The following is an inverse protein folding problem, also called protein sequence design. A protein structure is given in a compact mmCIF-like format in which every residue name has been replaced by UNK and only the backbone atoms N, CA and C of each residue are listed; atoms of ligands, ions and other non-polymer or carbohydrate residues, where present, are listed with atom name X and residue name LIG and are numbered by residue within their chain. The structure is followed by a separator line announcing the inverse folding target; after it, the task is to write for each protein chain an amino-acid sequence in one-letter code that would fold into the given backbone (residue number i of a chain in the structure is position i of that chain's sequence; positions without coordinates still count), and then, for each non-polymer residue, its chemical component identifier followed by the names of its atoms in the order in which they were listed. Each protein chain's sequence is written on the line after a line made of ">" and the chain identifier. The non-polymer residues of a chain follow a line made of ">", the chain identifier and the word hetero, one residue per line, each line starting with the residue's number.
data_IF_624065888152
#
_entry.id   IF_624065888152
#
_cell.length_a   1.000
_cell.length_b   1.000
_cell.length_c   1.000
_cell.angle_alpha   90.00
_cell.angle_beta   90.00
_cell.angle_gamma   90.00
#
_symmetry.space_group_name_H-M   'P 1'
#
loop_
_entity.id
_entity.type
_entity.pdbx_description
1 polymer ?
#
# COMPACT_ATOMS: atom_id res chain seq x y z
N UNK A 1 -0.70 39.48 -10.61
CA UNK A 1 0.60 38.51 -10.05
C UNK A 1 1.45 38.62 -8.82
N UNK A 2 0.71 38.33 -7.62
CA UNK A 2 0.92 38.80 -6.25
C UNK A 2 2.60 38.39 -6.53
N UNK A 3 3.61 39.65 -5.91
CA UNK A 3 5.03 39.55 -5.74
C UNK A 3 5.18 38.39 -4.80
N UNK A 4 5.51 36.84 -4.52
CA UNK A 4 6.07 36.19 -4.00
C UNK A 4 7.11 36.49 -3.16
N UNK A 5 7.84 37.39 -3.37
CA UNK A 5 9.35 38.06 -2.75
C UNK A 5 9.41 38.45 -1.02
N UNK A 6 9.60 36.48 -0.65
CA UNK A 6 9.91 37.27 0.43
C UNK A 6 8.80 35.40 1.77
N UNK A 7 8.09 35.29 0.64
CA UNK A 7 6.98 33.83 1.26
C UNK A 7 7.96 32.84 0.98
N UNK A 8 8.04 31.90 2.37
CA UNK A 8 8.74 30.91 2.48
C UNK A 8 8.25 29.86 1.20
N UNK A 9 8.47 28.78 0.49
CA UNK A 9 8.46 27.94 -0.39
C UNK A 9 7.78 26.61 0.10
N UNK A 10 7.04 25.84 0.01
CA UNK A 10 7.02 24.82 0.16
C UNK A 10 7.26 23.63 -0.91
N UNK A 11 8.27 22.75 -0.58
CA UNK A 11 9.02 21.62 -1.69
C UNK A 11 8.32 20.44 -0.65
N UNK A 12 7.63 19.57 -1.24
CA UNK A 12 7.47 17.95 -1.45
C UNK A 12 8.58 17.24 -1.72
N UNK A 13 8.89 16.48 -0.94
CA UNK A 13 9.51 14.61 -1.49
C UNK A 13 8.18 13.72 -1.23
N UNK A 14 8.55 12.86 -2.25
CA UNK A 14 7.53 11.63 -1.65
C UNK A 14 7.24 10.91 -3.10
N UNK A 15 6.61 9.94 -2.50
CA UNK A 15 5.81 8.97 -3.70
C UNK A 15 4.69 9.18 -4.55
N UNK A 16 3.77 8.57 -5.03
CA UNK A 16 2.39 8.43 -5.57
C UNK A 16 1.41 9.04 -4.75
N UNK A 17 1.39 8.98 -3.76
CA UNK A 17 0.47 9.21 -2.67
C UNK A 17 0.43 10.79 -2.33
N UNK A 18 1.54 11.51 -2.67
CA UNK A 18 2.06 12.78 -2.81
C UNK A 18 1.81 13.58 -4.01
N UNK A 19 2.35 12.67 -5.09
CA UNK A 19 2.63 13.57 -6.27
C UNK A 19 1.62 14.23 -7.01
N UNK A 20 1.77 15.97 -7.49
CA UNK A 20 0.94 16.28 -8.21
C UNK A 20 0.47 15.73 -9.38
N UNK A 21 -1.34 15.56 -9.69
CA UNK A 21 -1.99 14.92 -10.63
C UNK A 21 -2.38 15.86 -11.37
N UNK A 22 -2.21 15.62 -12.36
CA UNK A 22 -2.88 17.01 -13.45
C UNK A 22 -4.79 16.58 -13.93
N UNK A 23 -5.53 17.48 -14.58
CA UNK A 23 -6.94 17.32 -14.25
C UNK A 23 -7.02 16.31 -15.39
N UNK A 24 -6.48 15.88 -15.87
CA UNK A 24 -6.98 14.54 -17.06
C UNK A 24 -6.90 13.50 -15.88
N UNK A 25 -6.32 13.18 -14.63
CA UNK A 25 -6.10 12.09 -13.74
C UNK A 25 -7.45 11.98 -12.86
N UNK A 26 -8.50 12.93 -12.99
CA UNK A 26 -9.15 13.18 -11.91
C UNK A 26 -10.20 12.22 -11.71
N UNK A 27 -10.69 11.82 -10.80
CA UNK A 27 -10.46 13.07 -9.58
C UNK A 27 -9.45 12.23 -8.58
N UNK A 28 -8.54 11.57 -8.84
CA UNK A 28 -7.27 11.24 -8.65
C UNK A 28 -6.31 12.70 -8.19
N UNK A 29 -5.80 12.41 -6.54
CA UNK A 29 -5.09 13.48 -6.07
C UNK A 29 -4.19 13.68 -5.12
N UNK A 30 -2.83 14.63 -4.97
CA UNK A 30 -1.98 13.59 -3.87
C UNK A 30 -2.12 15.09 -2.89
N UNK A 31 -2.78 15.28 -1.89
CA UNK A 31 -2.76 15.88 -0.80
C UNK A 31 -1.90 17.27 -0.85
N UNK A 32 -0.63 16.99 -1.09
CA UNK A 32 0.01 18.11 -1.23
C UNK A 32 -0.27 19.53 -1.96
N UNK A 33 -1.16 19.18 -3.14
CA UNK A 33 -1.73 20.05 -4.36
C UNK A 33 -2.60 21.19 -3.79
N UNK A 34 -3.27 20.94 -2.42
CA UNK A 34 -4.28 21.14 -1.96
C UNK A 34 -3.88 21.98 -0.54
N UNK A 35 -2.76 21.67 0.01
CA UNK A 35 -1.94 22.35 1.48
C UNK A 35 -1.94 23.95 1.21
N UNK A 36 -1.50 24.53 -0.03
CA UNK A 36 -1.25 26.08 -0.02
C UNK A 36 -3.05 26.62 -0.26
N UNK A 37 -3.51 26.14 -0.27
CA UNK A 37 -5.25 26.82 -0.31
C UNK A 37 -5.57 26.83 1.63
N UNK A 38 -5.20 26.79 2.55
CA UNK A 38 -4.77 26.88 3.70
C UNK A 38 -4.28 27.72 4.38
N UNK A 39 -2.75 28.06 3.72
CA UNK A 39 -1.44 29.09 4.26
C UNK A 39 -1.93 29.90 3.57
N UNK A 40 -1.56 31.37 4.46
CA UNK A 40 -1.93 32.24 4.11
C UNK A 40 -0.25 33.18 4.30
N UNK A 41 0.43 34.09 3.67
CA UNK A 41 -0.10 34.48 2.14
C UNK A 41 0.47 32.77 1.40
N UNK A 42 -0.33 32.75 0.60
CA UNK A 42 -0.33 31.16 -0.54
C UNK A 42 1.08 31.08 -0.76
N UNK A 43 1.53 30.08 -0.15
CA UNK A 43 2.98 29.34 -0.29
C UNK A 43 3.17 28.85 -1.56
N UNK A 44 4.63 29.27 -2.57
CA UNK A 44 4.28 28.43 -3.70
C UNK A 44 5.34 27.10 -3.64
N UNK A 45 4.33 25.86 -4.15
CA UNK A 45 4.81 25.12 -4.07
C UNK A 45 5.17 24.20 -5.35
N UNK A 46 6.60 23.94 -4.94
CA UNK A 46 7.31 22.76 -5.41
C UNK A 46 7.11 21.43 -5.37
N UNK A 47 6.59 20.47 -5.57
CA UNK A 47 6.22 19.06 -5.46
C UNK A 47 7.39 18.26 -6.39
N UNK A 48 8.24 17.42 -5.90
CA UNK A 48 9.06 16.52 -6.81
C UNK A 48 8.34 15.07 -6.66
N UNK A 49 7.49 14.84 -5.81
CA UNK A 49 7.12 13.91 -5.93
C UNK A 49 6.69 12.88 -6.86
N UNK A 50 6.83 11.95 -7.07
CA UNK A 50 6.52 11.05 -7.66
C UNK A 50 6.17 9.32 -7.52
N UNK A 51 5.03 8.56 -8.83
CA UNK A 51 5.27 7.71 -8.44
C UNK A 51 6.10 6.55 -8.79
N UNK A 52 6.28 5.46 -8.06
CA UNK A 52 7.66 4.56 -8.11
C UNK A 52 8.83 4.89 -7.48
N UNK A 53 8.98 6.22 -6.85
CA UNK A 53 10.20 6.39 -6.34
C UNK A 53 9.98 5.99 -4.57
N UNK A 54 11.17 4.99 -4.61
CA UNK A 54 11.30 4.82 -2.74
C UNK A 54 12.12 5.80 -2.48
N UNK A 55 12.91 5.76 -0.97
CA UNK A 55 13.53 6.84 -0.20
C UNK A 55 14.96 6.69 -1.05
N UNK A 56 15.85 5.52 -1.53
CA UNK A 56 16.53 5.66 -2.13
C UNK A 56 16.58 5.96 -3.40
N UNK A 57 15.70 5.90 -4.49
CA UNK A 57 15.65 6.42 -5.24
C UNK A 57 15.05 8.14 -5.91
N UNK A 58 14.34 8.28 -4.69
CA UNK A 58 14.39 9.52 -4.69
C UNK A 58 15.83 10.25 -4.22
N UNK A 59 16.82 9.90 -3.35
CA UNK A 59 18.37 10.56 -3.26
C UNK A 59 18.92 10.38 -4.41
N UNK A 60 19.23 9.76 -5.02
CA UNK A 60 19.92 9.52 -5.67
C UNK A 60 19.17 9.93 -6.89
N UNK A 61 18.03 10.47 -7.38
CA UNK A 61 17.77 10.83 -8.68
C UNK A 61 17.38 12.61 -8.31
N UNK A 62 16.68 12.66 -7.29
CA UNK A 62 15.63 13.90 -7.27
C UNK A 62 16.28 15.15 -6.09
N UNK A 63 16.56 13.68 -5.05
CA UNK A 63 17.39 15.29 -4.26
C UNK A 63 18.35 16.60 -4.01
N UNK A 64 18.85 16.42 -4.97
CA UNK A 64 20.11 17.10 -5.12
C UNK A 64 19.31 18.07 -5.91
N UNK A 65 18.47 18.19 -6.81
CA UNK A 65 17.75 19.30 -7.78
C UNK A 65 16.71 19.54 -6.53
N UNK A 66 16.39 19.32 -5.96
CA UNK A 66 15.46 19.92 -4.70
C UNK A 66 15.84 20.99 -4.04
N UNK A 67 16.89 20.27 -3.48
CA UNK A 67 17.82 21.11 -2.54
C UNK A 67 18.84 22.49 -3.16
N UNK A 68 19.23 22.13 -4.53
CA UNK A 68 19.61 23.20 -5.23
C UNK A 68 18.65 24.38 -5.45
N UNK A 69 17.25 23.92 -5.58
CA UNK A 69 16.40 24.86 -5.84
C UNK A 69 15.97 26.14 -4.44
N UNK A 70 15.94 25.18 -3.56
CA UNK A 70 15.50 26.12 -2.21
C UNK A 70 16.05 27.00 -1.58
N UNK A 71 15.92 28.05 -1.08
CA UNK A 71 16.10 29.27 -0.67
C UNK A 71 15.99 28.68 1.06
N UNK A 72 16.68 29.89 2.25
CA UNK A 72 16.90 29.53 3.51
C UNK A 72 15.59 30.18 3.81
N UNK A 73 15.14 29.20 4.90
CA UNK A 73 13.54 29.54 5.45
C UNK A 73 12.43 28.57 4.50
N UNK A 74 12.46 28.07 3.44
CA UNK A 74 11.96 27.59 2.81
C UNK A 74 11.66 25.71 3.19
N UNK A 75 10.47 25.06 3.24
CA UNK A 75 9.97 24.02 4.29
C UNK A 75 10.03 22.76 3.21
N UNK A 76 10.38 21.70 3.72
CA UNK A 76 10.50 20.60 3.10
C UNK A 76 10.02 19.42 3.88
N UNK A 77 9.05 18.75 3.10
CA UNK A 77 7.89 17.77 3.35
C UNK A 77 8.73 16.39 2.92
N UNK A 78 9.34 15.60 4.18
CA UNK A 78 9.44 14.49 3.83
C UNK A 78 8.76 13.52 3.59
N UNK A 79 8.09 13.24 2.56
CA UNK A 79 7.06 12.27 2.92
C UNK A 79 7.18 11.22 2.24
N UNK A 80 7.74 9.82 2.23
CA UNK A 80 8.57 9.13 1.68
C UNK A 80 8.34 8.15 2.87
N UNK A 81 8.16 6.91 1.54
CA UNK A 81 8.01 5.09 2.52
C UNK A 81 6.63 4.25 2.21
N UNK A 82 5.82 4.48 1.88
CA UNK A 82 4.52 3.88 0.88
C UNK A 82 5.29 2.58 -0.14
N UNK A 83 5.76 3.43 -0.80
CA UNK A 83 7.00 2.34 -1.43
C UNK A 83 8.15 1.44 -1.09
N UNK A 84 8.72 1.79 0.19
CA UNK A 84 9.67 1.29 0.50
C UNK A 84 9.52 -0.26 1.69
N UNK A 85 7.97 -0.02 1.96
CA UNK A 85 7.71 -1.01 2.80
C UNK A 85 7.46 -2.17 2.06
N UNK A 86 7.08 -2.26 0.06
CA UNK A 86 6.78 -2.89 -0.72
C UNK A 86 7.48 -4.64 -0.81
N UNK A 87 7.56 -5.27 0.02
CA UNK A 87 8.13 -6.44 -0.28
C UNK A 87 8.08 -7.84 -1.52
N UNK A 88 7.00 -7.22 -2.56
CA UNK A 88 6.52 -7.95 -3.32
C UNK A 88 7.68 -7.68 -4.61
N UNK A 89 7.36 -6.38 -4.40
CA UNK A 89 8.22 -5.40 -5.91
C UNK A 89 9.60 -5.39 -5.48
N UNK A 90 10.45 -6.04 -6.53
CA UNK A 90 12.33 -6.41 -5.69
C UNK A 90 12.96 -4.79 -6.20
N UNK A 91 12.13 -4.26 -6.83
CA UNK A 91 12.83 -2.72 -7.00
C UNK A 91 12.39 -1.89 -5.97
N UNK A 92 11.62 -1.83 -5.17
CA UNK A 92 10.54 -1.06 -4.54
C UNK A 92 11.56 -1.01 -2.73
N UNK A 93 11.31 -2.10 -2.60
CA UNK A 93 11.46 -2.16 -1.22
C UNK A 93 13.11 -1.98 -0.53
N UNK A 94 12.99 -1.11 0.40
CA UNK A 94 14.05 -0.30 0.65
C UNK A 94 14.12 -0.96 2.71
N UNK A 95 16.05 -1.63 2.90
CA UNK A 95 15.42 -2.21 4.39
C UNK A 95 15.18 -1.16 5.17
N UNK A 96 14.88 -1.27 6.52
CA UNK A 96 13.76 -0.02 7.42
C UNK A 96 15.04 0.68 7.71
N UNK A 97 16.32 0.18 8.08
CA UNK A 97 17.95 0.80 8.99
C UNK A 97 17.79 1.99 7.77
N UNK A 98 18.08 1.26 6.05
CA UNK A 98 18.72 2.21 4.87
C UNK A 98 17.48 3.07 4.75
N UNK A 99 16.31 3.06 4.58
CA UNK A 99 15.02 3.85 4.74
C UNK A 99 15.03 5.07 5.77
N UNK A 100 15.83 4.59 7.02
CA UNK A 100 15.77 5.50 8.70
C UNK A 100 17.06 6.39 7.87
N UNK A 101 17.74 5.82 7.27
CA UNK A 101 19.08 6.65 7.38
C UNK A 101 19.54 7.64 5.79
N UNK A 102 18.17 7.13 5.10
CA UNK A 102 17.91 7.88 3.84
C UNK A 102 17.14 9.65 4.18
N UNK A 103 16.30 8.61 5.41
CA UNK A 103 15.47 10.13 6.19
C UNK A 103 16.49 11.02 6.44
N UNK A 104 16.74 10.39 7.63
CA UNK A 104 17.97 11.66 8.40
C UNK A 104 18.87 12.10 7.36
N UNK A 105 19.95 11.57 6.23
CA UNK A 105 20.67 12.21 5.57
C UNK A 105 20.03 13.14 4.40
N UNK A 106 18.73 13.18 4.31
CA UNK A 106 18.00 14.10 3.12
C UNK A 106 17.51 15.10 4.31
N UNK A 107 16.92 15.01 5.66
CA UNK A 107 16.62 16.10 6.25
C UNK A 107 17.86 17.06 6.87
N UNK A 108 19.21 16.42 6.79
CA UNK A 108 20.35 17.38 6.97
C UNK A 108 20.68 17.91 5.86
N UNK A 109 20.58 17.46 4.66
CA UNK A 109 21.05 17.67 3.55
C UNK A 109 20.09 18.98 3.15
N UNK A 110 18.66 19.24 3.64
CA UNK A 110 17.78 20.34 3.62
C UNK A 110 18.54 21.60 4.59
N UNK A 111 18.57 20.97 5.87
CA UNK A 111 19.07 21.74 6.58
C UNK A 111 20.03 22.77 6.79
N UNK A 112 21.15 22.10 6.10
CA UNK A 112 22.64 22.46 5.71
C UNK A 112 22.40 23.36 4.58
N UNK A 113 21.37 23.64 3.95
CA UNK A 113 21.24 24.25 2.82
C UNK A 113 20.17 25.52 3.48
N UNK A 114 19.80 25.73 4.84
CA UNK A 114 19.08 26.66 5.42
C UNK A 114 17.51 26.54 5.30
N UNK A 115 16.97 25.28 4.50
CA UNK A 115 15.65 24.96 4.80
C UNK A 115 14.99 24.19 6.03
N UNK A 116 13.64 24.47 6.51
CA UNK A 116 13.35 23.67 7.30
C UNK A 116 12.93 22.33 6.94
N UNK A 117 13.44 21.44 7.13
CA UNK A 117 13.18 19.70 6.76
C UNK A 117 11.64 19.54 7.66
N UNK A 118 11.37 18.50 7.54
CA UNK A 118 9.72 18.03 8.30
C UNK A 118 9.81 16.67 7.61
N UNK A 119 9.96 15.65 8.46
CA UNK A 119 9.70 14.19 8.34
C UNK A 119 8.26 13.95 8.22
N UNK A 120 7.66 13.51 7.13
CA UNK A 120 6.10 13.06 7.09
C UNK A 120 6.02 11.66 6.64
N UNK A 121 5.15 10.86 8.14
CA UNK A 121 4.75 9.53 8.24
C UNK A 121 4.04 9.12 7.09
N UNK A 122 3.85 7.81 7.05
CA UNK A 122 3.07 7.47 5.62
C UNK A 122 2.04 7.57 5.48
N UNK A 123 0.97 8.04 4.40
CA UNK A 123 -0.27 7.96 5.12
C UNK A 123 -1.26 6.60 5.30
N UNK A 124 -2.09 6.09 6.13
CA UNK A 124 -3.05 4.81 5.74
C UNK A 124 -3.62 4.82 5.31
N UNK A 125 -3.80 3.59 4.37
CA UNK A 125 -4.76 3.25 3.21
C UNK A 125 -6.28 3.46 4.13
N UNK A 126 -7.44 3.29 3.60
CA UNK A 126 -8.24 2.92 4.05
C UNK A 126 -8.78 1.38 3.80
N UNK A 127 -8.20 0.93 4.59
CA UNK A 127 -8.26 -0.68 5.08
C UNK A 127 -8.76 -0.66 6.80
N UNK A 128 -9.81 -1.77 6.91
CA UNK A 128 -10.39 -2.00 8.37
C UNK A 128 -10.76 -3.20 8.66
N UNK A 129 -10.32 -3.46 10.02
CA UNK A 129 -10.36 -4.87 10.13
C UNK A 129 -12.10 -5.48 10.60
N UNK A 130 -12.53 -6.55 10.54
CA UNK A 130 -13.51 -7.09 10.78
C UNK A 130 -14.77 -6.18 11.50
N UNK A 131 -14.39 -6.16 12.77
CA UNK A 131 -15.01 -4.69 13.65
C UNK A 131 -14.88 -3.28 13.37
N UNK A 132 -14.45 -2.84 11.91
CA UNK A 132 -14.55 -1.62 11.18
C UNK A 132 -13.62 -0.88 12.46
N UNK A 133 -12.15 -1.00 13.08
CA UNK A 133 -11.03 -0.42 13.45
C UNK A 133 -10.43 -0.39 11.73
N UNK A 134 -9.65 0.82 12.19
CA UNK A 134 -8.42 1.17 10.83
C UNK A 134 -7.61 0.30 10.85
N UNK A 135 -7.02 -0.70 10.02
CA UNK A 135 -5.82 -1.73 10.07
C UNK A 135 -4.60 -1.05 10.25
N UNK A 136 -3.52 -1.42 10.88
CA UNK A 136 -2.18 -1.23 10.66
C UNK A 136 -1.86 -1.23 9.07
N UNK A 137 -1.08 -1.21 8.26
CA UNK A 137 -0.56 -1.62 7.18
C UNK A 137 0.67 -0.92 6.78
N UNK A 138 1.05 -0.17 8.09
CA UNK A 138 2.65 0.23 7.84
C UNK A 138 3.64 -0.47 7.85
N UNK A 139 3.75 -1.79 8.21
CA UNK A 139 4.99 -2.83 7.93
C UNK A 139 5.85 -2.64 9.44
N UNK A 140 5.65 -1.42 10.01
CA UNK A 140 6.73 -0.63 10.82
C UNK A 140 7.62 0.72 10.48
N UNK A 141 7.38 0.79 8.93
CA UNK A 141 8.44 1.30 8.77
C UNK A 141 7.26 3.05 9.30
N UNK A 142 6.03 3.40 9.55
CA UNK A 142 5.61 5.14 10.34
C UNK A 142 6.84 4.84 11.61
N UNK A 143 6.95 4.05 12.51
CA UNK A 143 7.93 3.79 13.48
C UNK A 143 9.65 4.49 12.96
N UNK A 144 9.81 3.88 12.01
CA UNK A 144 11.19 4.25 11.33
C UNK A 144 11.26 5.55 10.99
N UNK A 145 10.35 6.14 10.11
CA UNK A 145 10.13 7.76 10.17
C UNK A 145 9.74 8.64 11.28
N UNK A 146 9.43 8.11 12.35
CA UNK A 146 9.31 9.08 13.59
C UNK A 146 10.89 8.86 14.63
N UNK A 147 11.03 7.37 14.29
CA UNK A 147 12.69 7.87 15.32
C UNK A 147 13.65 8.33 14.31
N UNK A 148 13.74 9.00 12.66
CA UNK A 148 14.45 9.53 11.80
C UNK A 148 14.29 10.80 12.14
N UNK A 149 12.94 11.42 12.80
CA UNK A 149 12.08 12.87 12.83
C UNK A 149 12.97 13.24 14.62
N UNK A 150 13.33 12.26 15.25
CA UNK A 150 13.80 12.18 16.56
C UNK A 150 15.26 12.10 16.75
N UNK A 151 15.90 11.38 16.00
CA UNK A 151 17.38 11.16 15.40
C UNK A 151 17.90 12.50 14.83
N UNK A 152 17.09 13.14 13.84
CA UNK A 152 17.51 14.09 13.42
C UNK A 152 17.62 15.54 13.66
N UNK A 153 16.51 15.69 15.24
CA UNK A 153 16.11 16.37 15.64
C UNK A 153 14.71 17.82 15.04
N UNK A 154 14.28 16.94 14.24
CA UNK A 154 13.28 17.81 13.21
C UNK A 154 12.23 17.41 13.62
N UNK A 155 11.50 18.45 13.31
CA UNK A 155 10.02 18.41 13.20
C UNK A 155 9.21 17.02 12.60
N UNK A 156 8.34 16.43 13.21
CA UNK A 156 8.02 15.18 12.62
C UNK A 156 6.25 15.44 12.78
N UNK A 157 6.09 15.37 10.92
CA UNK A 157 4.22 15.37 10.96
C UNK A 157 3.97 14.07 10.78
N UNK A 158 3.17 13.65 11.82
CA UNK A 158 2.48 12.16 11.52
C UNK A 158 0.91 11.92 11.38
N UNK A 159 1.65 11.88 10.02
CA UNK A 159 0.28 11.81 9.27
C UNK A 159 -0.26 10.60 8.71
N UNK A 160 0.24 9.57 9.22
CA UNK A 160 -0.22 7.73 9.46
C UNK A 160 -1.68 8.35 10.68
N UNK A 161 -0.64 8.87 12.03
CA UNK A 161 -1.72 8.98 13.15
C UNK A 161 -2.76 9.85 12.80
N UNK A 162 -2.79 10.62 11.76
CA UNK A 162 -3.75 11.95 11.31
C UNK A 162 -4.84 11.29 10.30
N UNK A 163 -4.61 10.60 9.55
CA UNK A 163 -5.28 9.87 8.46
C UNK A 163 -6.04 8.41 9.23
N UNK A 164 -5.02 7.57 9.93
CA UNK A 164 -5.89 6.54 11.16
C UNK A 164 -7.28 7.59 11.88
N UNK A 165 -7.02 8.61 12.22
CA UNK A 165 -7.97 9.21 12.76
C UNK A 165 -8.74 9.45 12.33
N UNK A 166 -8.86 10.10 11.44
CA UNK A 166 -9.71 10.37 9.92
C UNK A 166 -10.31 9.51 9.76
N UNK A 167 -10.16 8.17 9.30
CA UNK A 167 -10.72 7.42 8.77
C UNK A 167 -11.79 6.53 9.79
N UNK A 168 -11.05 6.05 11.31
CA UNK A 168 -11.75 6.25 12.05
C UNK A 168 -13.11 6.92 12.47
N UNK A 169 -12.85 8.22 12.53
CA UNK A 169 -14.29 8.87 12.40
C UNK A 169 -15.17 9.18 11.62
N UNK A 170 -15.09 8.38 10.28
CA UNK A 170 -15.66 8.53 9.04
C UNK A 170 -16.23 6.68 9.14
N UNK A 171 -15.43 6.20 9.70
CA UNK A 171 -15.86 4.68 9.63
C UNK A 171 -15.96 4.24 7.63
N UNK A 172 -15.91 3.10 7.58
CA UNK A 172 -15.20 2.23 6.71
C UNK A 172 -16.04 2.57 5.24
N UNK A 173 -17.41 2.66 5.10
CA UNK A 173 -18.60 3.47 4.05
C UNK A 173 -17.93 4.60 3.81
N UNK A 174 -17.75 5.33 4.38
CA UNK A 174 -17.38 7.26 4.14
C UNK A 174 -16.43 7.30 3.31
N UNK A 175 -15.69 6.55 4.46
CA UNK A 175 -13.41 6.76 4.14
C UNK A 175 -13.42 6.28 2.17
N UNK A 176 -14.29 4.81 2.16
CA UNK A 176 -13.80 4.65 0.61
C UNK A 176 -14.61 5.85 -0.22
N UNK A 177 -14.81 6.77 0.22
CA UNK A 177 -15.61 8.27 -0.78
C UNK A 177 -14.14 9.15 -0.85
N UNK A 178 -13.48 8.76 -0.27
CA UNK A 178 -11.90 9.96 -0.13
C UNK A 178 -10.59 9.36 -0.96
N UNK A 179 -11.01 7.98 -1.54
CA UNK A 179 -10.19 7.64 -1.95
C UNK A 179 -9.91 7.26 -3.47
N UNK A 180 -9.37 6.98 -4.43
CA UNK A 180 -9.99 6.28 -5.84
C UNK A 180 -10.50 4.51 -5.77
N UNK A 181 -11.70 5.36 -5.25
CA UNK A 181 -12.80 3.70 -4.88
C UNK A 181 -13.79 4.46 -6.15
N UNK A 182 -14.48 3.66 -6.85
CA UNK A 182 -15.40 4.15 -7.50
C UNK A 182 -16.40 2.71 -7.98
N UNK A 183 -17.32 2.49 -7.84
CA UNK A 183 -18.38 1.41 -8.08
C UNK A 183 -18.54 1.22 -9.96
N UNK A 184 -18.79 0.74 -10.37
CA UNK A 184 -18.84 0.41 -12.00
C UNK A 184 -19.83 1.06 -12.19
N UNK A 185 -19.54 2.27 -13.16
CA UNK A 185 -20.20 3.38 -13.76
C UNK A 185 -20.40 4.57 -13.15
N UNK A 186 -19.45 4.10 -11.77
CA UNK A 186 -19.26 5.92 -10.95
C UNK A 186 -17.79 6.48 -11.71
N UNK A 187 -17.28 6.01 -13.11
CA UNK A 187 -16.12 7.00 -13.63
C UNK A 187 -16.08 6.38 -14.60
N UNK A 188 -15.86 7.62 -15.85
CA UNK A 188 -15.87 7.50 -17.07
C UNK A 188 -14.72 6.78 -17.77
N UNK A 189 -13.40 7.20 -17.31
CA UNK A 189 -12.48 6.11 -17.75
C UNK A 189 -12.39 4.79 -17.00
N UNK A 190 -12.89 4.30 -16.31
CA UNK A 190 -13.19 3.21 -15.19
C UNK A 190 -14.41 2.69 -14.95
N UNK A 191 -15.13 2.30 -16.48
CA UNK A 191 -16.25 1.57 -16.42
C UNK A 191 -16.74 0.39 -15.53
N UNK A 192 -15.60 -0.58 -15.05
CA UNK A 192 -16.00 -1.46 -14.43
C UNK A 192 -15.34 -0.80 -13.08
N UNK A 193 -15.24 0.06 -12.98
CA UNK A 193 -15.18 0.57 -11.62
C UNK A 193 -13.43 0.65 -11.40
N UNK A 194 -13.18 0.94 -10.31
CA UNK A 194 -11.50 0.86 -9.69
C UNK A 194 -11.79 0.78 -8.12
N UNK A 195 -10.66 -0.12 -7.65
CA UNK A 195 -10.52 -0.28 -6.34
C UNK A 195 -8.73 -0.04 -6.00
N UNK A 196 -8.80 1.38 -5.13
CA UNK A 196 -7.39 1.58 -4.70
C UNK A 196 -7.86 2.60 -3.39
N UNK A 197 -7.53 1.70 -2.65
CA UNK A 197 -7.29 2.16 -1.15
C UNK A 197 -6.34 2.96 -0.34
N UNK A 198 -5.00 3.13 -1.12
CA UNK A 198 -3.90 3.86 -1.31
C UNK A 198 -4.30 5.67 -1.79
N UNK A 199 -4.63 5.51 -2.97
CA UNK A 199 -4.22 7.08 -3.44
C UNK A 199 -5.80 7.87 -3.48
N UNK A 200 -5.47 9.28 -2.82
CA UNK A 200 -6.78 9.83 -2.77
C UNK A 200 -7.24 10.46 -4.00
N UNK A 201 -8.44 11.07 -3.65
CA UNK A 201 -9.29 11.51 -4.46
C UNK A 201 -9.30 13.22 -4.38
N UNK A 202 -9.53 13.92 -4.69
CA UNK A 202 -9.66 15.41 -4.23
C UNK A 202 -10.15 15.68 -3.61
N UNK A 203 -11.55 15.04 -3.02
CA UNK A 203 -12.31 15.65 -1.53
C UNK A 203 -11.25 14.77 -0.54
N UNK A 204 -10.53 13.63 -0.59
CA UNK A 204 -9.89 13.08 0.53
C UNK A 204 -8.48 14.06 0.58
N UNK A 205 -7.90 14.17 -0.95
CA UNK A 205 -6.86 15.39 -0.78
C UNK A 205 -6.84 15.82 0.14
N UNK A 206 -8.04 17.04 0.13
CA UNK A 206 -8.07 18.30 0.54
C UNK A 206 -8.48 17.94 1.78
N UNK A 207 -9.27 16.93 2.24
CA UNK A 207 -9.34 16.57 4.18
C UNK A 207 -8.22 16.43 4.47
N UNK A 208 -7.19 15.59 4.05
CA UNK A 208 -5.89 15.35 4.36
C UNK A 208 -4.98 16.33 4.87
N UNK A 209 -4.77 17.48 3.22
CA UNK A 209 -4.65 18.84 3.49
C UNK A 209 -4.66 19.75 4.65
N UNK A 210 -6.44 19.66 4.81
CA UNK A 210 -6.53 20.59 6.16
C UNK A 210 -6.09 20.42 7.16
N UNK A 211 -5.88 18.76 7.88
CA UNK A 211 -5.54 18.25 8.82
C UNK A 211 -4.25 18.53 8.80
N UNK A 212 -3.44 18.54 7.80
CA UNK A 212 -1.82 19.04 7.59
C UNK A 212 -1.55 19.96 7.96
N UNK A 213 -2.16 21.04 7.32
CA UNK A 213 -2.37 22.43 7.48
C UNK A 213 -2.03 22.91 9.11
N UNK A 214 -3.25 22.27 10.09
CA UNK A 214 -3.32 22.32 11.60
C UNK A 214 -2.07 22.02 12.37
N UNK A 215 -1.94 20.83 11.85
CA UNK A 215 -0.63 20.06 12.45
C UNK A 215 0.47 21.41 12.24
N UNK A 216 0.48 21.28 11.43
CA UNK A 216 2.06 22.06 10.79
C UNK A 216 2.26 23.02 11.36
N UNK A 217 0.69 23.84 12.10
CA UNK A 217 0.62 25.31 13.02
C UNK A 217 0.93 24.60 14.51
N UNK A 218 0.88 23.29 14.63
CA UNK A 218 0.46 22.75 16.11
C UNK A 218 2.04 22.19 16.35
N UNK A 219 2.70 22.32 15.21
CA UNK A 219 4.09 21.84 15.37
C UNK A 219 5.09 23.09 15.24
N UNK A 220 4.58 24.52 15.52
CA UNK A 220 5.48 25.69 15.43
C UNK A 220 6.08 26.01 14.10
N UNK A 221 5.97 24.70 12.68
CA UNK A 221 6.48 25.18 11.65
C UNK A 221 6.09 25.83 11.15
N UNK A 222 5.02 26.29 11.06
CA UNK A 222 4.06 27.22 9.93
C UNK A 222 3.67 28.45 11.69
N UNK A 223 3.58 29.49 11.25
CA UNK A 223 2.84 30.72 12.63
C UNK A 223 1.28 30.51 12.71
N UNK A 224 0.68 30.14 13.80
CA UNK A 224 -0.75 30.29 14.25
C UNK A 224 -1.01 31.58 12.83
N UNK A 225 -0.85 32.30 12.52
CA UNK A 225 -1.35 33.65 11.84
C UNK A 225 -1.34 33.04 10.25
N UNK A 226 -0.88 31.97 9.73
CA UNK A 226 0.01 31.42 8.62
C UNK A 226 -1.81 30.38 7.84
N UNK A 227 -2.18 30.13 9.17
CA UNK A 227 -3.51 29.47 8.52
C UNK A 227 -4.93 30.53 8.06
N UNK A 228 -5.52 29.90 7.21
CA UNK A 228 -6.41 31.03 6.39
C UNK A 228 -7.40 31.12 7.76
N UNK A 229 -8.31 32.04 7.89
CA UNK A 229 -9.29 32.30 9.00
C UNK A 229 -10.16 31.54 8.21
N UNK A 230 -11.03 31.50 7.04
CA UNK A 230 -11.90 30.81 6.55
C UNK A 230 -11.47 29.43 5.64
N UNK A 231 -11.91 28.37 6.45
CA UNK A 231 -11.34 26.91 5.32
C UNK A 231 -12.15 27.32 4.42
N UNK A 232 -11.54 27.06 2.94
CA UNK A 232 -11.82 26.66 1.26
C UNK A 232 -12.59 26.11 1.45
N UNK A 233 -13.55 25.94 0.34
CA UNK A 233 -14.86 25.27 0.14
C UNK A 233 -14.47 23.57 0.00
N UNK A 234 -14.55 23.04 0.36
CA UNK A 234 -14.99 21.37 0.55
C UNK A 234 -15.00 21.07 -0.96
N UNK A 235 -14.11 20.50 -1.60
CA UNK A 235 -14.51 19.49 -3.09
C UNK A 235 -15.94 18.60 -2.93
N UNK A 236 -17.01 18.09 -3.57
CA UNK A 236 -18.12 17.45 -3.31
C UNK A 236 -17.26 15.82 -3.33
N UNK A 237 -17.52 15.50 -2.38
CA UNK A 237 -17.69 13.60 -2.70
C UNK A 237 -18.46 12.53 -3.55
N UNK A 238 -17.40 12.27 -4.47
CA UNK A 238 -17.71 11.56 -5.59
C UNK A 238 -19.51 10.63 -4.80
N UNK A 239 -20.33 10.27 -5.46
CA UNK A 239 -21.32 9.27 -5.55
C UNK A 239 -21.47 7.62 -5.75
N UNK A 240 -22.03 7.12 -4.76
CA UNK A 240 -21.27 5.62 -4.42
C UNK A 240 -22.85 5.24 -4.55
N UNK A 241 -23.37 4.85 -6.18
CA UNK A 241 -24.89 4.47 -6.45
C UNK A 241 -25.00 2.95 -5.96
N UNK A 242 -23.45 1.84 -5.21
CA UNK A 242 -23.85 0.67 -5.16
C UNK A 242 -24.40 0.84 -3.42
N UNK A 243 -24.17 2.15 -3.02
CA UNK A 243 -24.81 2.13 -1.27
C UNK A 243 -26.24 2.10 -1.24
N UNK A 244 -26.78 2.52 -2.19
CA UNK A 244 -28.13 2.91 -1.65
C UNK A 244 -28.66 1.26 -1.16
N UNK A 245 -29.11 1.57 0.11
CA UNK A 245 -29.61 0.73 1.09
C UNK A 245 -31.46 0.11 1.15
N UNK A 246 -32.09 0.57 0.32
CA UNK A 246 -33.02 0.03 -0.03
C UNK A 246 -33.39 -1.48 -0.48
N UNK A 247 -33.62 -2.20 0.30
CA UNK A 247 -34.08 -3.42 0.23
C UNK A 247 -33.71 -4.65 -0.59
N UNK A 248 -31.85 -5.24 -1.04
CA UNK A 248 -32.02 -5.95 -1.32
C UNK A 248 -31.77 -7.41 -0.69
N UNK A 249 -33.20 -7.91 -1.04
CA UNK A 249 -33.20 -9.46 -0.18
C UNK A 249 -32.30 -10.29 -0.67
N UNK A 250 -32.19 -11.31 0.04
CA UNK A 250 -31.52 -12.75 -0.40
C UNK A 250 -32.86 -13.12 -0.33
N UNK A 251 -32.98 -14.36 -1.69
CA UNK A 251 -33.74 -14.78 -2.52
C UNK A 251 -35.20 -15.29 -1.54
N UNK A 252 -35.23 -15.21 -0.68
CA UNK A 252 -36.22 -15.88 0.36
C UNK A 252 -37.98 -15.30 -0.09
N UNK A 253 -37.90 -14.15 -0.60
CA UNK A 253 -38.53 -13.31 -0.43
C UNK A 253 -39.70 -12.74 -2.08
N UNK A 254 -39.06 -13.73 -3.47
CA UNK A 254 -39.66 -13.47 -4.35
C UNK A 254 -39.82 -14.95 -5.30
N UNK A 255 -40.94 -15.41 -6.04
CA UNK A 255 -41.05 -16.38 -6.70
C UNK A 255 -40.44 -16.41 -8.50
N UNK A 256 -39.99 -15.33 -8.72
CA UNK A 256 -39.01 -15.13 -9.96
C UNK A 256 -37.90 -15.35 -10.26
N UNK A 257 -37.56 -16.26 -10.60
CA UNK A 257 -35.87 -16.54 -11.16
C UNK A 257 -35.92 -15.61 -12.45
N UNK A 258 -35.24 -14.58 -12.47
CA UNK A 258 -35.06 -13.62 -13.59
C UNK A 258 -33.84 -14.91 -14.37
N UNK A 259 -33.84 -14.95 -15.72
CA UNK A 259 -32.91 -15.70 -16.71
C UNK A 259 -31.37 -14.60 -16.16
N UNK A 260 -30.47 -14.57 -15.91
CA UNK A 260 -29.22 -13.77 -16.17
C UNK A 260 -27.72 -14.54 -15.41
N UNK A 261 -26.95 -14.46 -16.27
CA UNK A 261 -25.97 -15.24 -15.61
C UNK A 261 -24.59 -14.00 -14.84
N UNK A 262 -24.51 -14.49 -13.83
CA UNK A 262 -23.03 -13.87 -12.82
C UNK A 262 -22.04 -14.50 -13.05
N UNK A 263 -21.11 -14.19 -13.55
CA UNK A 263 -19.38 -15.21 -13.63
C UNK A 263 -18.56 -14.21 -13.00
N UNK A 264 -17.73 -14.70 -11.99
CA UNK A 264 -16.73 -13.95 -11.28
C UNK A 264 -15.90 -14.36 -11.87
N UNK A 265 -14.77 -13.34 -12.45
CA UNK A 265 -13.62 -13.67 -13.38
C UNK A 265 -12.23 -13.76 -11.87
N UNK A 266 -12.26 -13.37 -10.80
CA UNK A 266 -11.44 -13.58 -9.58
C UNK A 266 -11.75 -13.01 -8.64
N UNK A 267 -11.41 -13.81 -7.59
CA UNK A 267 -10.48 -14.93 -7.85
C UNK A 267 -11.61 -15.78 -7.74
N UNK A 268 -10.52 -16.86 -8.38
CA UNK A 268 -11.49 -18.14 -8.77
C UNK A 268 -11.78 -18.52 -7.57
N UNK A 269 -13.12 -19.47 -7.38
CA UNK A 269 -13.89 -20.24 -6.36
C UNK A 269 -12.65 -21.35 -5.74
N UNK A 270 -12.95 -21.48 -4.29
CA UNK A 270 -12.17 -21.91 -3.15
C UNK A 270 -10.25 -22.12 -3.52
N UNK A 271 -9.73 -21.11 -4.31
CA UNK A 271 -8.44 -20.01 -3.80
C UNK A 271 -8.41 -19.19 -2.46
N UNK A 272 -7.27 -19.19 -1.93
CA UNK A 272 -6.93 -18.65 -0.40
C UNK A 272 -6.94 -17.36 -1.01
N UNK A 273 -7.55 -16.33 -0.45
CA UNK A 273 -7.59 -14.79 -0.78
C UNK A 273 -6.91 -14.25 0.83
N UNK A 274 -6.96 -12.99 1.05
CA UNK A 274 -6.82 -12.01 2.03
C UNK A 274 -7.80 -11.40 2.20
N UNK A 275 -7.89 -11.21 3.67
CA UNK A 275 -9.08 -10.81 4.59
C UNK A 275 -9.68 -9.31 3.28
N UNK A 276 -8.73 -8.27 2.90
CA UNK A 276 -9.08 -7.11 2.10
C UNK A 276 -9.22 -8.04 0.54
N UNK A 277 -9.70 -8.59 -0.17
CA UNK A 277 -9.82 -9.05 -1.20
C UNK A 277 -10.99 -8.24 -2.51
N UNK A 278 -10.72 -8.31 -3.16
CA UNK A 278 -11.20 -7.58 -4.25
C UNK A 278 -11.85 -8.78 -5.07
N UNK A 279 -12.96 -9.00 -5.76
CA UNK A 279 -13.66 -9.44 -6.87
C UNK A 279 -13.98 -8.86 -7.54
N UNK A 280 -13.95 -9.13 -9.13
CA UNK A 280 -14.12 -8.77 -10.30
C UNK A 280 -15.02 -9.95 -11.23
N UNK A 281 -15.52 -9.34 -12.11
CA UNK A 281 -16.58 -10.45 -12.73
C UNK A 281 -17.15 -9.48 -14.48
N UNK A 282 -18.25 -10.03 -14.47
CA UNK A 282 -19.24 -10.05 -15.50
C UNK A 282 -20.34 -10.62 -15.38
N UNK A 283 -21.34 -9.89 -15.68
CA UNK A 283 -23.07 -10.26 -15.67
C UNK A 283 -23.78 -9.88 -17.26
N UNK A 284 -24.77 -10.54 -16.87
CA UNK A 284 -25.78 -9.91 -18.29
C UNK A 284 -26.40 -8.26 -18.63
N UNK A 285 -26.49 -7.97 -19.06
CA UNK A 285 -26.16 -6.60 -19.44
C UNK A 285 -28.01 -5.72 -19.13
N UNK A 286 -28.88 -6.89 -18.78
CA UNK A 286 -30.18 -6.53 -18.42
C UNK A 286 -29.71 -6.39 -16.85
N UNK A 287 -29.32 -6.74 -16.42
CA UNK A 287 -28.91 -7.10 -14.40
C UNK A 287 -28.31 -5.28 -14.26
N UNK A 288 -28.77 -4.74 -13.45
CA UNK A 288 -28.61 -3.17 -13.22
C UNK A 288 -27.22 -3.12 -11.89
N UNK A 289 -27.49 -4.37 -11.23
CA UNK A 289 -26.85 -4.52 -9.97
C UNK A 289 -26.57 -5.89 -9.27
N UNK A 290 -25.53 -6.14 -8.62
CA UNK A 290 -25.03 -7.49 -7.64
C UNK A 290 -25.26 -7.30 -6.31
N UNK A 291 -25.81 -8.25 -5.46
CA UNK A 291 -25.96 -8.06 -4.45
C UNK A 291 -24.73 -8.99 -3.78
N UNK A 292 -24.39 -8.97 -2.62
CA UNK A 292 -23.05 -9.88 -1.98
C UNK A 292 -23.56 -10.61 -0.63
N UNK A 293 -23.69 -11.37 -0.43
CA UNK A 293 -23.80 -11.95 1.01
C UNK A 293 -22.36 -13.16 1.53
N UNK A 294 -22.08 -12.84 2.74
CA UNK A 294 -21.27 -13.46 3.67
C UNK A 294 -22.26 -14.59 4.38
N UNK A 295 -22.44 -16.07 3.43
CA UNK A 295 -22.90 -16.90 4.84
C UNK A 295 -24.45 -16.23 5.29
N UNK A 296 -25.20 -16.06 3.98
CA UNK A 296 -26.07 -15.95 4.47
C UNK A 296 -26.72 -14.30 4.80
N UNK A 297 -25.41 -13.44 4.97
CA UNK A 297 -25.69 -11.99 5.58
C UNK A 297 -26.21 -11.37 4.34
N UNK A 298 -26.32 -10.08 3.87
CA UNK A 298 -25.83 -9.11 3.64
C UNK A 298 -24.47 -8.16 3.49
N UNK A 299 -23.68 -8.09 2.28
CA UNK A 299 -22.32 -7.50 2.86
C UNK A 299 -22.08 -6.33 2.10
N UNK A 300 -23.05 -6.02 1.24
CA UNK A 300 -23.35 -5.22 0.33
C UNK A 300 -23.14 -5.25 -1.17
N UNK A 301 -23.43 -4.31 -2.44
CA UNK A 301 -23.71 -4.35 -3.34
C UNK A 301 -22.87 -3.57 -4.43
N UNK A 302 -22.59 -3.85 -5.42
CA UNK A 302 -22.27 -3.32 -6.90
C UNK A 302 -23.22 -3.00 -7.71
N UNK A 303 -22.56 -1.91 -8.64
CA UNK A 303 -23.17 -1.63 -10.01
C UNK A 303 -22.70 -2.68 -10.87
N UNK A 304 -23.53 -2.84 -12.18
CA UNK A 304 -22.85 -3.33 -13.24
C UNK A 304 -22.39 -2.44 -14.63
N UNK A 305 -21.25 -2.32 -14.88
CA UNK A 305 -20.82 -1.50 -15.87
C UNK A 305 -21.27 -1.84 -17.55
N UNK A 306 -21.10 -0.34 -18.52
CA UNK A 306 -21.97 -0.75 -19.83
C UNK A 306 -21.52 -1.80 -20.56
N UNK A 307 -20.50 -2.76 -20.20
CA UNK A 307 -19.94 -4.67 -20.81
C UNK A 307 -20.39 -4.98 -20.02
N UNK A 308 -21.23 -5.06 -19.05
CA UNK A 308 -21.61 -6.01 -17.99
C UNK A 308 -20.30 -6.50 -16.97
N UNK A 309 -19.79 -5.53 -16.69
CA UNK A 309 -18.28 -5.72 -16.28
C UNK A 309 -18.67 -5.13 -14.80
N UNK A 310 -18.19 -6.08 -13.52
CA UNK A 310 -17.94 -5.10 -12.16
C UNK A 310 -16.83 -5.74 -11.41
N UNK A 311 -16.84 -4.84 -10.52
CA UNK A 311 -15.78 -4.73 -9.47
C UNK A 311 -16.35 -4.55 -8.05
N UNK A 312 -15.98 -5.15 -7.29
CA UNK A 312 -16.80 -5.18 -5.74
C UNK A 312 -15.56 -5.94 -4.91
N UNK A 313 -15.21 -4.89 -3.87
CA UNK A 313 -14.41 -5.09 -2.59
C UNK A 313 -14.86 -4.72 -1.16
N UNK A 314 -15.24 -5.63 0.15
CA UNK A 314 -15.91 -5.14 1.20
C UNK A 314 -15.28 -4.15 1.81
N UNK A 315 -15.80 -3.25 2.44
CA UNK A 315 -15.23 -2.26 2.95
C UNK A 315 -14.17 -2.62 4.36
N UNK A 316 -14.64 -3.82 5.25
CA UNK A 316 -13.97 -4.16 6.33
C UNK A 316 -13.56 -5.32 5.68
N UNK A 317 -12.52 -5.59 6.43
CA UNK A 317 -11.95 -6.98 6.15
C UNK A 317 -12.93 -8.41 6.31
N UNK A 318 -12.20 -9.54 5.80
CA UNK A 318 -13.22 -10.98 5.77
C UNK A 318 -12.82 -11.68 7.15
N UNK A 319 -13.93 -12.06 7.92
CA UNK A 319 -13.35 -12.92 9.06
C UNK A 319 -12.29 -14.51 7.74
N UNK A 320 -11.22 -14.60 9.13
CA UNK A 320 -10.63 -15.77 8.66
C UNK A 320 -11.28 -17.26 8.73
N UNK A 321 -10.76 -18.03 7.73
CA UNK A 321 -11.38 -19.49 7.49
C UNK A 321 -12.34 -19.36 6.19
N UNK A 322 -13.28 -20.79 6.40
CA UNK A 322 -13.88 -20.88 4.74
C UNK A 322 -15.03 -20.25 4.95
N UNK A 323 -15.68 -19.90 3.95
CA UNK A 323 -16.74 -18.89 3.45
C UNK A 323 -17.09 -19.28 2.36
N UNK A 324 -18.76 -18.99 2.41
CA UNK A 324 -19.45 -19.10 1.29
C UNK A 324 -19.69 -17.43 0.75
N UNK A 325 -19.51 -16.63 -0.27
CA UNK A 325 -19.73 -15.76 -1.11
C UNK A 325 -20.82 -16.03 -2.14
N UNK A 326 -21.87 -15.23 -1.93
CA UNK A 326 -23.39 -15.76 -2.28
C UNK A 326 -23.63 -14.03 -3.13
N UNK A 327 -23.54 -14.34 -4.44
CA UNK A 327 -23.88 -13.50 -5.48
C UNK A 327 -25.71 -13.36 -5.73
N UNK A 328 -26.22 -12.11 -5.84
CA UNK A 328 -27.35 -11.91 -6.50
C UNK A 328 -27.37 -10.94 -7.59
N UNK A 329 -27.57 -11.09 -8.47
CA UNK A 329 -28.18 -10.24 -9.64
C UNK A 329 -29.83 -9.61 -9.46
N UNK A 330 -29.91 -8.43 -9.87
CA UNK A 330 -31.10 -8.21 -9.93
C UNK A 330 -31.25 -7.08 -11.29
N UNK A 331 -32.31 -7.71 -11.69
CA UNK A 331 -33.24 -6.52 -12.92
C UNK A 331 -33.70 -5.24 -12.72
N UNK A 332 -33.74 -4.17 -13.81
CA UNK A 332 -33.84 -3.13 -13.63
C UNK A 332 -35.96 -2.69 -13.02
N UNK A 333 -36.44 -3.63 -12.59
CA UNK A 333 -37.92 -4.01 -12.41
C UNK A 333 -37.51 -4.58 -10.48
N UNK A 334 -36.77 -4.80 -10.70
CA UNK A 334 -36.30 -5.25 -8.92
C UNK A 334 -36.30 -7.36 -8.80
N UNK A 335 -36.62 -7.77 -10.47
CA UNK A 335 -36.78 -9.26 -10.56
C UNK A 335 -34.79 -9.98 -9.88
N UNK A 336 -35.11 -10.78 -9.11
CA UNK A 336 -33.65 -11.53 -8.33
C UNK A 336 -33.26 -12.61 -9.29
N UNK A 337 -31.79 -12.79 -10.00
CA UNK A 337 -31.80 -13.94 -10.29
C UNK A 337 -31.48 -14.99 -9.42
N UNK A 338 -31.14 -16.38 -9.66
CA UNK A 338 -31.01 -17.37 -8.86
C UNK A 338 -29.21 -17.08 -8.33
N UNK A 339 -29.45 -17.32 -6.82
CA UNK A 339 -27.40 -16.67 -6.13
C UNK A 339 -26.75 -17.73 -7.05
N UNK A 340 -25.30 -17.46 -6.85
CA UNK A 340 -24.01 -17.94 -7.68
C UNK A 340 -23.57 -17.89 -6.30
N UNK A 341 -23.50 -19.35 -5.66
CA UNK A 341 -22.25 -19.48 -4.48
C UNK A 341 -20.85 -19.57 -5.43
N UNK A 342 -19.76 -18.80 -4.28
CA UNK A 342 -18.27 -19.15 -4.78
C UNK A 342 -18.01 -18.71 -3.46
N UNK A 343 -17.07 -20.09 -3.06
CA UNK A 343 -16.28 -20.78 -1.56
C UNK A 343 -14.92 -20.17 -2.01
N UNK A 344 -14.92 -19.71 -0.67
CA UNK A 344 -12.93 -18.70 -0.37
C UNK A 344 -12.72 -19.28 0.99
N UNK A 345 -11.76 -18.98 0.71
CA UNK A 345 -10.71 -19.70 2.25
C UNK A 345 -10.18 -18.39 2.35
N UNK A 346 -10.02 -17.01 3.65
CA UNK A 346 -9.61 -16.00 4.01
C UNK A 346 -8.55 -17.11 4.61
N UNK A 347 -6.97 -16.33 4.36
CA UNK A 347 -5.92 -16.23 5.29
C UNK A 347 -5.71 -15.22 5.66
N UNK A 348 -5.83 -14.71 7.07
CA UNK A 348 -5.20 -13.16 7.69
C UNK A 348 -3.86 -13.28 8.03
N UNK A 349 -3.04 -14.12 8.24
CA UNK A 349 -1.92 -14.38 8.99
C UNK A 349 -1.47 -15.97 8.25
N UNK A 350 -0.16 -15.38 8.08
CA UNK A 350 1.12 -16.31 8.00
C UNK A 350 1.80 -17.06 8.93
N UNK A 351 2.05 -18.19 8.76
CA UNK A 351 3.43 -18.87 9.94
C UNK A 351 4.83 -18.53 9.37
N UNK A 352 6.04 -18.45 10.11
CA UNK A 352 7.11 -18.45 9.88
C UNK A 352 7.58 -19.84 9.09
N UNK A 353 8.27 -19.56 8.03
CA UNK A 353 8.80 -20.22 6.90
C UNK A 353 9.67 -21.49 7.57
N UNK A 354 9.86 -22.46 7.24
CA UNK A 354 10.43 -23.59 7.93
C UNK A 354 11.65 -24.14 6.66
N UNK A 355 13.17 -23.53 7.17
CA UNK A 355 14.01 -23.62 6.39
C UNK A 355 14.41 -25.23 6.41
N UNK A 356 14.82 -25.96 5.55
CA UNK A 356 15.23 -27.40 5.27
C UNK A 356 16.33 -27.71 5.34
N UNK A 357 16.97 -27.22 4.34
CA UNK A 357 18.00 -27.35 3.24
C UNK A 357 18.58 -26.11 3.56
N UNK A 358 20.58 -25.50 3.23
CA UNK A 358 21.45 -26.62 3.84
C UNK A 358 20.74 -26.79 5.26
N UNK A 359 21.21 -27.81 5.93
CA UNK A 359 21.20 -28.23 7.55
C UNK A 359 21.37 -26.77 8.23
N UNK A 360 21.18 -26.53 9.01
CA UNK A 360 21.62 -25.25 10.34
C UNK A 360 23.35 -26.03 10.38
N UNK A 361 24.37 -25.27 10.36
CA UNK A 361 25.29 -25.54 10.80
C UNK A 361 26.27 -26.92 9.97
N UNK A 362 26.06 -26.66 9.09
CA UNK A 362 26.54 -27.55 7.87
C UNK A 362 27.33 -26.94 6.93
N UNK A 363 28.41 -27.41 6.11
CA UNK A 363 28.89 -26.92 5.12
C UNK A 363 28.25 -26.59 3.73
N UNK A 364 28.48 -25.57 3.09
CA UNK A 364 27.64 -25.10 1.59
C UNK A 364 28.86 -25.19 0.78
N UNK A 365 28.76 -25.55 -0.39
CA UNK A 365 29.82 -24.74 -1.40
C UNK A 365 29.06 -23.39 -1.75
N UNK A 366 29.90 -22.77 -2.88
CA UNK A 366 29.85 -21.22 -2.78
C UNK A 366 28.46 -21.14 -3.57
N UNK A 367 27.43 -22.08 -3.75
CA UNK A 367 26.13 -21.82 -4.41
C UNK A 367 24.85 -22.43 -3.57
N UNK A 368 24.38 -21.82 -2.54
CA UNK A 368 24.03 -22.66 -1.33
C UNK A 368 22.44 -22.76 -2.06
N UNK A 369 21.95 -23.98 -2.30
CA UNK A 369 20.38 -24.28 -2.37
C UNK A 369 19.65 -24.04 -1.38
N UNK A 370 19.01 -23.03 -1.24
CA UNK A 370 18.23 -23.14 0.53
C UNK A 370 16.85 -23.61 -0.20
N UNK A 371 15.97 -24.74 0.51
CA UNK A 371 14.97 -24.84 0.59
C UNK A 371 14.00 -24.61 1.85
N UNK A 372 12.76 -25.18 1.81
CA UNK A 372 11.98 -25.15 2.91
C UNK A 372 10.45 -25.59 2.82
N UNK A 373 9.29 -25.30 3.68
CA UNK A 373 8.01 -25.29 3.42
C UNK A 373 7.52 -23.80 3.91
N UNK A 374 6.43 -23.29 3.12
CA UNK A 374 5.67 -22.00 4.04
C UNK A 374 4.57 -22.09 3.34
N UNK A 375 3.38 -23.15 4.00
CA UNK A 375 1.86 -23.44 3.67
C UNK A 375 1.28 -21.76 3.50
N UNK A 376 0.14 -21.83 2.98
CA UNK A 376 -0.39 -20.54 2.60
C UNK A 376 0.78 -19.46 2.06
N UNK A 377 1.64 -19.55 1.63
CA UNK A 377 2.32 -18.31 1.11
C UNK A 377 2.32 -18.82 -0.41
N UNK A 378 2.32 -17.74 -1.24
CA UNK A 378 2.50 -17.47 -2.52
C UNK A 378 4.14 -17.73 -2.56
N UNK A 379 5.05 -16.87 -1.97
CA UNK A 379 6.48 -16.80 -2.32
C UNK A 379 7.50 -16.93 -0.72
N UNK A 380 8.67 -16.50 -0.89
CA UNK A 380 9.21 -16.50 0.73
C UNK A 380 10.24 -15.67 0.20
N UNK A 381 10.92 -14.69 0.56
CA UNK A 381 11.77 -13.55 0.71
C UNK A 381 12.85 -13.66 1.39
N UNK A 382 13.81 -13.93 1.28
CA UNK A 382 15.19 -14.41 1.62
C UNK A 382 16.23 -12.78 2.06
N UNK A 383 16.42 -12.93 3.04
CA UNK A 383 17.55 -11.85 3.61
C UNK A 383 19.07 -12.97 3.97
N UNK A 384 20.06 -11.78 4.04
CA UNK A 384 21.24 -11.89 4.67
C UNK A 384 21.61 -10.67 5.60
N UNK A 385 21.40 -11.05 7.34
CA UNK A 385 21.07 -9.76 7.84
C UNK A 385 20.59 -9.13 6.98
N UNK A 386 19.93 -7.41 6.76
CA UNK A 386 18.98 -6.98 6.21
C UNK A 386 18.90 -7.14 4.56
N UNK A 387 20.15 -7.47 4.14
CA UNK A 387 20.05 -7.35 2.65
C UNK A 387 19.04 -8.33 2.35
N UNK A 388 18.41 -7.76 1.66
CA UNK A 388 17.56 -9.17 0.33
C UNK A 388 18.26 -9.32 -0.71
N UNK A 389 18.27 -10.73 -0.04
CA UNK A 389 19.10 -11.58 -1.57
C UNK A 389 18.40 -12.73 -2.75
N UNK A 390 16.80 -12.61 -2.26
CA UNK A 390 16.16 -13.44 -3.22
C UNK A 390 14.92 -13.48 -3.28
N UNK A 391 13.77 -13.81 -4.08
CA UNK A 391 12.96 -14.39 -4.07
C UNK A 391 12.37 -15.81 -4.17
N UNK A 392 12.08 -16.87 -3.43
CA UNK A 392 11.49 -18.13 -4.54
C UNK A 392 9.72 -17.97 -4.27
N UNK A 393 9.35 -18.94 -5.54
CA UNK A 393 8.15 -18.65 -5.33
C UNK A 393 7.55 -20.11 -4.43
N UNK A 394 6.40 -20.37 -3.96
CA UNK A 394 5.55 -21.80 -3.21
C UNK A 394 4.84 -22.16 -3.98
N UNK A 395 5.37 -23.56 -3.86
CA UNK A 395 4.38 -24.04 -4.74
C UNK A 395 3.29 -25.09 -4.26
N UNK A 396 2.11 -25.35 -4.84
CA UNK A 396 0.85 -25.34 -3.67
C UNK A 396 1.04 -26.90 -2.84
N UNK A 397 1.92 -27.40 -2.76
CA UNK A 397 2.39 -27.90 -1.52
C UNK A 397 2.56 -28.01 -0.74
N UNK A 398 3.30 -25.96 -0.56
CA UNK A 398 3.81 -25.35 0.60
C UNK A 398 5.30 -25.70 0.34
N UNK A 399 5.60 -26.87 -1.01
CA UNK A 399 7.36 -26.14 -0.94
C UNK A 399 7.82 -25.10 -1.82
N UNK A 400 9.36 -24.84 -1.07
CA UNK A 400 9.99 -23.94 -1.92
C UNK A 400 11.77 -24.36 -1.85
N UNK A 401 12.02 -23.61 -3.54
CA UNK A 401 13.94 -23.73 -3.64
C UNK A 401 14.12 -22.44 -3.91
N UNK A 402 15.12 -21.70 -3.11
CA UNK A 402 15.89 -20.52 -3.68
C UNK A 402 17.24 -21.01 -4.35
N UNK A 403 17.85 -20.58 -5.77
CA UNK A 403 19.35 -20.53 -6.05
C UNK A 403 19.76 -19.20 -6.52
N UNK A 404 20.52 -18.68 -5.66
CA UNK A 404 21.47 -17.50 -6.21
C UNK A 404 21.98 -17.50 -7.39
N UNK A 405 22.00 -16.56 -8.19
CA UNK A 405 22.62 -16.69 -9.20
C UNK A 405 24.06 -16.10 -9.03
N UNK A 406 24.79 -15.43 -8.34
CA UNK A 406 25.62 -15.15 -7.85
C UNK A 406 26.29 -15.91 -6.44
N UNK A 407 27.91 -17.09 -6.76
CA UNK A 407 28.38 -17.19 -5.66
C UNK A 407 28.16 -16.53 -4.32
N UNK A 408 27.89 -17.04 -2.97
CA UNK A 408 27.98 -16.65 -1.82
C UNK A 408 29.38 -16.26 -0.90
N UNK A 409 30.34 -15.26 -0.85
CA UNK A 409 31.18 -15.25 0.11
C UNK A 409 31.66 -16.31 0.95
N UNK A 410 32.79 -16.93 1.31
CA UNK A 410 33.15 -17.90 2.53
C UNK A 410 32.82 -16.95 3.86
N UNK A 411 32.35 -18.03 4.38
CA UNK A 411 31.98 -17.01 5.96
C UNK A 411 30.86 -17.92 6.50
N UNK A 412 30.30 -17.49 7.63
CA UNK A 412 28.64 -17.74 7.99
C UNK A 412 27.67 -16.24 7.61
N UNK A 413 26.86 -16.91 7.09
CA UNK A 413 25.11 -16.59 6.68
C UNK A 413 24.75 -16.50 7.96
N UNK A 414 23.78 -15.16 8.21
CA UNK A 414 22.78 -15.31 9.18
C UNK A 414 21.18 -15.19 8.05
N UNK A 415 20.70 -15.66 8.01
CA UNK A 415 19.42 -15.89 6.88
C UNK A 415 18.28 -15.49 7.97
N UNK A 416 16.96 -14.45 7.31
CA UNK A 416 15.98 -14.28 7.78
C UNK A 416 15.06 -14.90 6.25
N UNK A 417 14.18 -15.50 6.57
CA UNK A 417 13.31 -16.25 5.61
C UNK A 417 12.00 -15.51 5.86
N UNK A 418 11.07 -15.04 5.50
CA UNK A 418 9.61 -14.75 5.85
C UNK A 418 8.78 -15.04 4.04
N UNK A 419 7.72 -15.63 4.55
CA UNK A 419 6.66 -16.14 3.57
C UNK A 419 5.86 -15.07 3.34
N UNK A 420 5.29 -14.65 2.16
CA UNK A 420 4.17 -13.77 2.11
C UNK A 420 3.08 -14.14 0.71
N UNK A 421 1.72 -13.58 1.34
CA UNK A 421 1.04 -13.48 0.95
C UNK A 421 -0.02 -12.55 0.34
N UNK A 422 -0.01 -11.98 -0.61
CA UNK A 422 -0.63 -10.40 -0.98
C UNK A 422 0.10 -9.45 0.21
N UNK A 423 -0.80 -8.47 0.69
CA UNK A 423 0.09 -7.51 1.72
C UNK A 423 0.71 -8.38 3.03
N UNK A 424 0.41 -9.74 3.06
CA UNK A 424 0.78 -10.30 4.45
C UNK A 424 2.23 -11.00 4.17
N UNK A 425 2.29 -10.53 5.59
CA UNK A 425 3.88 -11.32 5.77
C UNK A 425 4.16 -11.74 7.18
N UNK A 426 4.53 -13.26 7.10
CA UNK A 426 4.73 -13.64 8.04
C UNK A 426 5.95 -13.41 8.99
N UNK A 427 5.65 -13.69 10.73
CA UNK A 427 7.43 -13.82 11.37
C UNK A 427 8.81 -14.22 10.82
N UNK A 428 9.84 -13.74 11.11
CA UNK A 428 11.18 -14.43 10.21
C UNK A 428 11.21 -15.67 10.72
N UNK A 429 12.00 -16.37 9.92
CA UNK A 429 12.48 -17.78 10.41
C UNK A 429 13.99 -17.32 10.22
N UNK A 430 14.80 -17.15 11.50
CA UNK A 430 16.55 -17.61 11.05
C UNK A 430 16.74 -18.81 10.90
N UNK A 431 17.76 -18.42 9.97
CA UNK A 431 18.74 -19.70 10.13
C UNK A 431 20.28 -19.39 9.17
N UNK A 432 21.01 -20.37 9.58
CA UNK A 432 22.56 -19.69 9.64
C UNK A 432 22.98 -20.75 8.56
N UNK A 433 23.76 -20.30 7.57
CA UNK A 433 24.57 -21.60 6.16
C UNK A 433 26.14 -20.79 6.29
N UNK A 434 26.69 -22.17 6.29
CA UNK A 434 28.12 -21.96 6.73
C UNK A 434 29.11 -22.38 5.12
N UNK A 435 28.99 -20.97 4.56
CA UNK A 435 29.81 -21.59 2.93
C UNK A 435 31.08 -21.69 2.84
N UNK A 436 31.56 -22.14 2.50
CA UNK A 436 33.31 -22.80 2.34
C UNK A 436 33.67 -22.89 0.46
N UNK A 437 34.34 -21.84 0.63
CA UNK A 437 35.53 -21.74 -0.48
C UNK A 437 36.47 -23.26 -0.98
N UNK A 438 35.72 -24.37 -1.06
CA UNK A 438 36.42 -25.73 -1.36
C UNK A 438 37.29 -25.13 -3.04
N UNK A 439 37.62 -23.71 -3.56
CA UNK A 439 37.74 -23.46 -4.65
C UNK A 439 38.64 -22.66 -4.71
N UNK A 440 39.51 -22.38 -3.99
CA UNK A 440 41.14 -22.03 -4.44
C UNK A 440 42.01 -22.76 -4.09
N UNK A 441 42.47 -23.97 -4.82
CA UNK A 441 43.77 -24.94 -5.04
C UNK A 441 44.69 -23.89 -4.68
N UNK A 442 45.08 -23.85 -3.90
CA UNK A 442 46.48 -23.70 -3.38
C UNK A 442 47.71 -24.83 -4.16
N UNK A 443 48.21 -24.06 -4.93
CA UNK A 443 49.30 -25.40 -6.15
C UNK A 443 49.53 -26.43 -5.18
N UNK A 444 49.06 -27.47 -6.04
CA UNK A 444 49.12 -28.61 -5.29
C UNK A 444 50.62 -28.61 -4.53
N UNK A 445 50.97 -29.06 -3.22
CA UNK A 445 52.30 -29.05 -2.54
C UNK A 445 52.98 -30.25 -2.92
N UNK A 446 52.26 -31.74 -3.76
CA UNK A 446 53.00 -32.88 -4.34
C UNK A 446 53.76 -32.56 -5.98
N UNK A 447 54.87 -32.69 -6.19
CA UNK A 447 55.87 -32.35 -7.34
C UNK A 447 55.17 -33.52 -8.21
N UNK A 448 54.49 -32.65 -9.37
CA UNK A 448 54.22 -33.55 -10.72
C UNK A 448 55.32 -34.60 -11.34
N UNK A 449 55.31 -35.77 -11.36
CA UNK A 449 55.91 -37.25 -11.71
C UNK A 449 55.88 -36.66 -13.13
N UNK A 450 57.69 -36.66 -12.78
CA UNK A 450 58.31 -36.17 -14.41
C UNK A 450 58.36 -37.04 -15.61
#
# INVERSE_FOLDING_TARGET
>A
MTDTRGVPALFVAGDSVTQQRAKDSDPLSGWPQHLPRFVVPEPPLFNFAQEGHNSSTFLRHRAATLVNLMRPGDLCLIALGNTDQQLGRDNWYVPPRVYRDNLRRFAAAVAERGGVPVVVTQLCPADFTEDGTVADTSGGYSEHARAAAVESGVPLLDLHRLTTQLWQELGPEETRRHFRWYDAGGHPDFPAGRIDALHLNRAGAWRVAQRVAAELVRLEVLSEHALRAVSPEAPELPDHPGRTAETFPLHSDRTGTAPGRIKIRGPRAGRRIVPAQKFTGVADRTLTRIGFYLDGSRIGATLIGPKGEWTWRRTTHWPPGEHVLTLVGQLADGVLTAPVDHPVHVVDALEAPRVTMPRAGRLSGGHPCIRGRAPHASAVVLFDGERRIGRAPVRADGSWSFLGEEPWHAGEHHLSVVAVFGPLVSPAAAHTVSVHDLGRSEPSPWPQPV
#
